data_IF_790027125956
#
_entry.id   IF_790027125956
#
_cell.length_a   1.000
_cell.length_b   1.000
_cell.length_c   1.000
_cell.angle_alpha   90.00
_cell.angle_beta   90.00
_cell.angle_gamma   90.00
#
_symmetry.space_group_name_H-M   'P 1'
#
loop_
_entity.id
_entity.type
_entity.pdbx_description
1 polymer ?
#
# COMPACT_ATOMS: atom_id res chain seq x y z
N UNK A 1 5.15 -9.08 2.73
CA UNK A 1 4.19 -8.11 2.64
C UNK A 1 3.80 -7.38 3.79
N UNK A 2 3.79 -6.40 3.81
CA UNK A 2 3.34 -5.66 5.31
C UNK A 2 1.72 -5.44 5.03
N UNK A 3 0.97 -5.61 4.27
CA UNK A 3 -0.63 -5.57 4.24
C UNK A 3 -0.95 -5.32 2.66
N UNK A 4 -2.08 -6.17 2.24
CA UNK A 4 -2.71 -6.04 1.00
C UNK A 4 -3.93 -5.53 1.54
N UNK A 5 -4.71 -3.95 0.36
CA UNK A 5 -5.77 -3.16 0.83
C UNK A 5 -6.37 -3.71 -0.15
N UNK A 6 -7.61 -3.85 -0.03
CA UNK A 6 -8.81 -3.37 -1.34
C UNK A 6 -9.08 -1.87 -1.19
N UNK A 7 -9.89 -1.32 -2.51
CA UNK A 7 -9.62 0.49 -2.76
C UNK A 7 -10.38 0.76 -1.66
N UNK A 8 -11.73 -0.12 -1.38
CA UNK A 8 -12.65 0.11 -0.27
C UNK A 8 -12.40 0.48 0.88
N UNK A 9 -11.40 -0.02 1.26
CA UNK A 9 -10.79 -0.19 2.35
C UNK A 9 -10.38 1.50 3.35
N UNK A 10 -10.21 1.51 4.56
CA UNK A 10 -9.69 2.87 5.36
C UNK A 10 -8.28 3.36 4.97
N UNK A 11 -7.44 2.23 4.29
CA UNK A 11 -6.49 2.35 4.02
C UNK A 11 -5.32 1.58 4.82
N UNK A 12 -4.07 1.98 4.93
CA UNK A 12 -3.09 2.24 6.32
C UNK A 12 -2.86 2.52 7.16
N UNK A 13 -2.74 2.95 8.12
CA UNK A 13 -2.88 3.79 9.17
C UNK A 13 -1.08 4.23 9.76
N UNK A 14 -0.43 3.40 9.53
CA UNK A 14 1.00 3.39 9.90
C UNK A 14 1.41 1.86 10.63
N UNK A 15 0.57 1.08 11.18
CA UNK A 15 0.37 -0.05 11.75
C UNK A 15 0.71 -1.23 11.66
N UNK A 16 1.36 -2.21 12.10
CA UNK A 16 1.41 -3.59 11.82
C UNK A 16 1.87 -4.44 12.88
N UNK A 17 0.90 -5.63 12.78
CA UNK A 17 0.27 -6.03 13.45
C UNK A 17 0.12 -5.61 14.68
N UNK A 18 -0.59 -4.33 15.12
CA UNK A 18 -1.10 -3.42 16.33
C UNK A 18 0.26 -2.71 16.67
N UNK A 19 1.14 -2.75 16.51
CA UNK A 19 2.39 -2.18 16.40
C UNK A 19 2.79 -1.01 15.53
N UNK A 20 3.26 0.34 16.35
CA UNK A 20 3.37 1.49 15.36
C UNK A 20 4.86 1.07 14.55
N UNK A 21 4.68 1.25 12.91
CA UNK A 21 5.94 1.53 12.39
C UNK A 21 6.75 2.45 12.76
N UNK A 22 8.07 2.54 12.62
CA UNK A 22 9.00 3.55 12.70
C UNK A 22 8.89 4.81 11.31
N UNK A 23 8.82 5.92 11.41
CA UNK A 23 8.97 7.27 10.33
C UNK A 23 10.13 7.03 9.67
N UNK A 24 9.83 5.99 8.35
CA UNK A 24 10.61 5.87 7.33
C UNK A 24 10.08 5.66 5.81
N UNK A 25 10.99 5.46 4.73
CA UNK A 25 9.91 5.13 3.51
C UNK A 25 9.42 4.01 3.68
N UNK A 26 8.58 3.92 2.88
CA UNK A 26 7.62 2.59 2.62
C UNK A 26 6.91 2.47 0.69
N UNK A 27 7.65 1.15 0.48
CA UNK A 27 6.84 0.93 -0.38
C UNK A 27 5.89 0.16 -1.10
N UNK A 28 5.33 0.22 -1.97
CA UNK A 28 3.71 -0.49 -2.23
C UNK A 28 3.98 -0.99 -3.40
N UNK A 29 3.19 -1.82 -3.92
CA UNK A 29 2.53 -2.41 -5.26
C UNK A 29 0.79 -2.17 -5.45
N UNK A 30 0.60 -1.79 -6.51
CA UNK A 30 -0.90 -1.89 -6.66
C UNK A 30 -1.32 -2.60 -8.19
N UNK A 31 -1.63 -3.62 -8.11
CA UNK A 31 -2.22 -4.44 -9.14
C UNK A 31 -3.83 -3.68 -9.02
N UNK A 32 -3.69 -3.30 -10.75
CA UNK A 32 -5.50 -3.04 -11.15
C UNK A 32 -5.89 -3.96 -12.69
N UNK A 33 -7.01 -4.15 -12.97
CA UNK A 33 -6.88 -4.21 -14.41
C UNK A 33 -7.75 -2.76 -15.09
N UNK A 34 -6.63 -2.59 -16.40
CA UNK A 34 -6.89 -1.49 -17.12
C UNK A 34 -7.96 -1.63 -18.16
N UNK A 35 -8.75 -1.15 -18.87
CA UNK A 35 -9.67 -0.58 -19.16
C UNK A 35 -10.22 -1.97 -20.50
N UNK A 36 -8.83 -2.35 -20.70
CA UNK A 36 -8.89 -3.48 -21.61
C UNK A 36 -9.05 -5.16 -21.23
N UNK A 37 -9.23 -5.06 -19.47
CA UNK A 37 -8.85 -6.53 -18.48
C UNK A 37 -7.66 -6.84 -18.52
N UNK A 38 -6.33 -6.23 -19.01
CA UNK A 38 -5.57 -6.78 -18.85
C UNK A 38 -4.68 -6.39 -17.52
N UNK A 39 -4.25 -6.70 -16.46
CA UNK A 39 -3.80 -6.78 -15.38
C UNK A 39 -2.51 -5.65 -15.28
N UNK A 40 -2.30 -4.66 -14.96
CA UNK A 40 -1.14 -3.65 -14.73
C UNK A 40 -0.97 -3.43 -13.19
N UNK A 41 0.62 -3.48 -13.43
CA UNK A 41 1.39 -3.45 -11.55
C UNK A 41 1.27 -1.80 -11.89
N UNK A 42 1.21 -1.14 -10.60
CA UNK A 42 2.24 0.51 -10.40
C UNK A 42 2.82 -0.22 -9.07
N UNK A 43 3.85 0.43 -9.27
CA UNK A 43 4.73 0.63 -7.70
C UNK A 43 5.13 2.16 -6.89
N UNK A 44 5.26 2.63 -6.04
CA UNK A 44 5.63 3.37 -5.78
C UNK A 44 6.08 3.24 -3.84
N UNK A 45 6.85 4.88 -3.68
CA UNK A 45 7.08 4.71 -2.46
C UNK A 45 6.03 6.18 -1.74
N UNK A 46 6.30 5.99 -0.33
CA UNK A 46 5.73 6.82 0.47
C UNK A 46 6.51 7.09 1.65
N UNK A 47 6.82 8.62 2.28
CA UNK A 47 6.84 8.48 3.95
C UNK A 47 6.22 8.47 4.27
N UNK A 48 6.41 7.68 5.72
CA UNK A 48 5.26 7.84 6.86
C UNK A 48 6.00 8.43 7.85
N UNK A 49 5.41 9.86 7.92
CA UNK A 49 5.86 11.52 8.77
C UNK A 49 4.91 11.24 10.23
N UNK A 50 6.02 11.24 11.31
CA UNK A 50 4.89 11.73 12.71
C UNK A 50 5.03 12.78 13.57
#
# INVERSE_FOLDING_TARGET
LLKELIPSSPGWDGTYNGNALPASDYWFTVEYPDDYGNTRTYRGHFALKR
#
